data_IF_443135552755
#
_entry.id   IF_443135552755
#
_cell.length_a   1.000
_cell.length_b   1.000
_cell.length_c   1.000
_cell.angle_alpha   90.00
_cell.angle_beta   90.00
_cell.angle_gamma   90.00
#
_symmetry.space_group_name_H-M   'P 1'
#
loop_
_entity.id
_entity.type
_entity.pdbx_description
1 polymer ?
#
# COMPACT_ATOMS: atom_id res chain seq x y z
N UNK A 1 -43.17 -35.57 1.38
CA UNK A 1 -41.30 -36.03 1.37
C UNK A 1 -40.98 -34.90 1.33
N UNK A 2 -39.82 -34.20 2.00
CA UNK A 2 -38.88 -33.98 2.50
C UNK A 2 -37.76 -34.45 1.81
N UNK A 3 -36.63 -33.11 1.39
CA UNK A 3 -34.97 -33.41 1.93
C UNK A 3 -34.81 -32.17 2.39
N UNK A 4 -34.62 -32.27 3.27
CA UNK A 4 -33.63 -31.08 3.88
C UNK A 4 -31.85 -31.03 3.77
N UNK A 5 -31.90 -30.44 3.12
CA UNK A 5 -30.03 -30.11 3.31
C UNK A 5 -29.69 -28.63 3.64
N UNK A 6 -29.27 -29.05 5.07
CA UNK A 6 -29.08 -27.64 5.57
C UNK A 6 -27.21 -27.57 5.47
N UNK A 7 -27.02 -26.60 4.95
CA UNK A 7 -25.42 -26.32 5.02
C UNK A 7 -25.28 -25.54 5.84
N UNK A 8 -24.50 -25.05 6.72
CA UNK A 8 -24.34 -24.07 7.92
C UNK A 8 -23.60 -22.30 7.01
N UNK A 9 -24.28 -21.52 6.73
CA UNK A 9 -24.31 -20.38 6.73
C UNK A 9 -22.89 -20.07 7.87
N UNK A 10 -21.67 -19.55 7.74
CA UNK A 10 -21.29 -18.90 8.25
C UNK A 10 -21.34 -17.42 8.89
N UNK A 11 -22.36 -17.16 9.76
CA UNK A 11 -22.24 -16.20 10.78
C UNK A 11 -21.53 -15.51 11.06
N UNK A 12 -20.94 -14.27 10.44
CA UNK A 12 -20.43 -12.95 10.70
C UNK A 12 -21.01 -12.66 12.17
N UNK A 13 -20.26 -13.61 13.33
CA UNK A 13 -20.66 -13.43 15.23
C UNK A 13 -20.20 -11.96 15.48
N UNK A 14 -21.41 -10.50 15.00
CA UNK A 14 -20.74 -9.50 15.75
C UNK A 14 -20.76 -9.81 17.59
N UNK A 15 -19.14 -9.89 18.04
CA UNK A 15 -19.30 -9.66 19.18
C UNK A 15 -19.48 -8.59 20.19
N UNK A 16 -19.95 -8.06 21.14
CA UNK A 16 -20.28 -6.59 21.54
C UNK A 16 -18.85 -5.92 22.15
N UNK A 17 -19.15 -4.47 21.89
CA UNK A 17 -17.68 -3.76 21.83
C UNK A 17 -17.32 -3.72 23.25
N UNK A 18 -16.09 -4.01 23.72
CA UNK A 18 -15.34 -3.29 24.52
C UNK A 18 -15.13 -1.95 24.69
N UNK A 19 -15.41 -1.04 25.84
CA UNK A 19 -15.18 0.08 26.25
C UNK A 19 -13.34 0.14 26.54
N UNK A 20 -12.97 0.85 25.61
CA UNK A 20 -11.68 2.08 26.26
C UNK A 20 -10.55 1.20 26.83
N UNK A 21 -9.33 1.75 26.25
CA UNK A 21 -8.02 1.89 27.07
C UNK A 21 -7.00 0.80 26.34
N UNK A 22 -6.18 1.53 25.49
CA UNK A 22 -4.86 0.99 25.58
C UNK A 22 -4.18 1.51 24.44
N UNK A 23 -3.23 2.66 24.46
CA UNK A 23 -2.28 3.58 23.10
C UNK A 23 -1.43 2.64 22.81
N UNK A 24 -1.08 2.02 21.84
CA UNK A 24 -0.14 1.36 21.05
C UNK A 24 0.84 2.06 20.97
N UNK A 25 1.83 2.47 21.57
CA UNK A 25 3.36 2.78 21.20
C UNK A 25 3.81 2.79 19.53
N UNK A 26 3.90 3.18 18.41
CA UNK A 26 4.74 2.79 17.37
C UNK A 26 6.01 1.88 17.49
N UNK A 27 6.22 1.16 17.26
CA UNK A 27 7.76 1.09 17.08
C UNK A 27 8.24 0.97 15.49
N UNK A 28 9.11 1.88 15.73
CA UNK A 28 9.65 2.49 14.07
C UNK A 28 10.00 1.49 12.98
N UNK A 29 9.40 1.70 11.62
CA UNK A 29 10.28 1.34 10.60
C UNK A 29 10.86 2.72 10.17
N UNK A 30 11.77 3.01 10.06
CA UNK A 30 12.65 4.41 9.66
C UNK A 30 11.26 4.72 8.47
N UNK A 31 10.35 4.82 8.09
CA UNK A 31 9.23 5.63 6.73
C UNK A 31 8.00 5.35 7.24
N UNK A 32 7.37 4.43 8.72
CA UNK A 32 6.30 4.79 9.24
C UNK A 32 6.01 5.20 10.22
N UNK A 33 6.52 6.37 10.96
CA UNK A 33 6.60 7.32 12.14
C UNK A 33 5.16 8.48 11.95
N UNK A 34 4.33 8.08 11.30
CA UNK A 34 3.35 8.67 11.26
C UNK A 34 1.83 8.17 11.73
N UNK A 35 2.19 7.01 12.46
CA UNK A 35 0.63 6.57 12.70
C UNK A 35 0.46 6.83 13.97
N UNK A 36 -0.33 7.86 14.35
CA UNK A 36 -1.19 7.48 15.46
C UNK A 36 -0.28 8.41 16.85
N UNK A 37 -0.41 9.25 16.79
CA UNK A 37 -0.10 10.04 18.56
C UNK A 37 -0.43 11.50 18.43
N UNK A 38 -1.59 11.80 19.71
CA UNK A 38 -1.79 13.09 19.66
C UNK A 38 -0.97 14.17 19.21
N UNK A 39 -0.83 15.18 19.24
CA UNK A 39 0.36 15.92 18.77
C UNK A 39 0.67 16.47 20.24
N UNK A 40 1.33 15.79 20.26
CA UNK A 40 2.73 16.59 21.48
C UNK A 40 3.62 17.27 20.64
N UNK A 41 3.71 18.17 21.17
CA UNK A 41 4.66 19.43 20.77
C UNK A 41 5.95 18.62 21.55
N UNK A 42 7.02 18.26 20.57
CA UNK A 42 8.28 17.91 21.20
C UNK A 42 8.84 17.39 20.46
N UNK A 43 10.46 17.55 19.83
CA UNK A 43 10.47 16.60 18.71
C UNK A 43 10.84 15.22 18.85
N UNK A 44 10.26 14.62 17.95
CA UNK A 44 10.33 13.28 17.60
C UNK A 44 11.77 13.41 17.02
N UNK A 45 12.36 11.34 17.03
CA UNK A 45 13.53 11.19 17.00
C UNK A 45 13.13 11.39 15.33
N UNK A 46 14.11 12.22 15.37
CA UNK A 46 14.28 12.83 13.71
C UNK A 46 14.83 11.45 12.54
N UNK A 47 14.59 11.23 12.13
CA UNK A 47 14.67 9.59 11.60
C UNK A 47 16.24 9.46 10.83
N UNK A 48 17.25 8.61 11.06
CA UNK A 48 18.08 8.45 11.29
C UNK A 48 18.49 8.44 10.11
N UNK A 49 18.86 9.38 9.05
CA UNK A 49 19.85 9.81 7.93
C UNK A 49 20.55 8.77 8.25
N UNK A 50 21.55 7.69 8.11
CA UNK A 50 22.63 7.47 7.50
C UNK A 50 23.60 8.16 7.15
N UNK A 51 24.74 7.76 8.09
CA UNK A 51 25.60 8.75 7.85
C UNK A 51 26.39 8.44 6.45
N UNK A 52 26.56 9.90 5.67
CA UNK A 52 27.25 9.28 4.53
C UNK A 52 25.95 9.76 3.20
N UNK A 53 24.40 9.92 3.68
CA UNK A 53 23.44 10.78 2.42
C UNK A 53 23.54 11.92 3.18
N UNK A 54 23.49 13.01 2.14
CA UNK A 54 23.75 14.55 2.05
C UNK A 54 22.60 14.66 1.06
N UNK A 55 21.55 15.13 1.28
CA UNK A 55 20.73 16.21 0.56
C UNK A 55 19.24 15.03 0.61
N UNK A 56 19.18 14.85 1.95
CA UNK A 56 17.78 14.08 2.09
C UNK A 56 16.96 15.06 3.19
N UNK A 57 15.68 14.96 2.44
CA UNK A 57 14.59 16.36 3.52
C UNK A 57 13.32 15.45 4.71
N UNK A 58 13.51 15.31 5.20
CA UNK A 58 12.00 14.70 6.24
C UNK A 58 11.04 15.53 5.78
N UNK A 59 9.90 14.93 5.23
CA UNK A 59 8.12 15.59 5.29
C UNK A 59 7.51 15.05 6.45
N UNK A 60 6.72 15.61 6.93
CA UNK A 60 5.31 14.99 7.47
C UNK A 60 4.78 14.39 6.44
N UNK A 61 4.10 12.94 6.78
CA UNK A 61 3.20 12.40 6.11
C UNK A 61 2.41 11.14 6.49
N UNK A 62 0.93 11.59 6.88
CA UNK A 62 0.59 10.26 7.16
C UNK A 62 -0.68 10.00 6.12
N UNK A 63 -0.98 8.83 5.40
CA UNK A 63 -1.42 8.46 4.53
C UNK A 63 -2.66 7.91 4.71
N UNK A 64 -3.08 7.81 6.35
CA UNK A 64 -4.54 7.52 6.79
C UNK A 64 -4.84 8.30 7.18
N UNK A 65 -4.46 10.03 6.28
CA UNK A 65 -5.30 11.27 6.57
C UNK A 65 -4.94 12.05 5.39
N UNK A 66 -6.04 11.67 4.42
CA UNK A 66 -5.82 12.77 2.82
C UNK A 66 -5.41 14.12 3.11
N UNK A 67 -5.85 14.85 4.34
CA UNK A 67 -5.64 16.38 4.79
C UNK A 67 -4.09 16.28 4.85
N UNK A 68 -3.67 15.30 5.58
CA UNK A 68 -1.69 15.22 5.94
C UNK A 68 -0.96 15.01 3.81
N UNK A 69 -1.62 14.34 3.52
CA UNK A 69 -1.40 13.86 2.09
C UNK A 69 -1.51 15.29 1.59
N UNK A 70 -2.13 16.34 1.70
CA UNK A 70 -2.51 17.41 0.84
C UNK A 70 -1.35 18.70 1.08
N UNK A 71 -1.58 18.36 2.54
CA UNK A 71 0.08 19.26 3.52
C UNK A 71 1.38 19.05 2.91
N UNK A 72 1.81 17.71 2.71
CA UNK A 72 2.55 17.02 2.14
C UNK A 72 3.12 17.50 0.88
N UNK A 73 1.80 17.00 -0.04
CA UNK A 73 2.13 17.44 -1.66
C UNK A 73 2.59 19.56 -1.72
N UNK A 74 1.68 20.25 -1.22
CA UNK A 74 1.76 21.87 -0.88
C UNK A 74 3.63 22.18 -0.86
N UNK A 75 4.09 21.14 0.18
CA UNK A 75 5.64 21.22 0.37
C UNK A 75 6.36 20.89 -0.37
N UNK A 76 5.87 19.50 -0.69
CA UNK A 76 6.94 19.21 -2.44
C UNK A 76 6.80 20.30 -3.16
N UNK A 77 5.57 21.04 -3.37
CA UNK A 77 5.73 21.58 -5.00
C UNK A 77 6.05 23.24 -4.56
N UNK A 78 6.20 23.51 -3.09
CA UNK A 78 6.61 25.38 -2.60
C UNK A 78 8.32 24.67 -2.42
N UNK A 79 8.81 23.61 -2.36
CA UNK A 79 10.47 23.50 -2.29
C UNK A 79 11.04 22.75 -3.70
N UNK A 80 10.23 22.20 -4.76
CA UNK A 80 10.70 21.40 -5.47
C UNK A 80 10.27 21.94 -7.38
N UNK A 81 11.09 22.18 -7.56
CA UNK A 81 10.59 22.39 -9.54
C UNK A 81 10.14 21.22 -9.81
N UNK A 82 10.64 20.12 -9.79
CA UNK A 82 10.84 18.63 -10.58
C UNK A 82 10.17 17.48 -9.21
N UNK A 83 10.54 16.24 -10.02
CA UNK A 83 10.02 14.81 -9.56
C UNK A 83 10.38 14.07 -10.26
N UNK A 84 11.72 13.26 -10.32
CA UNK A 84 12.17 12.45 -11.37
C UNK A 84 11.75 11.03 -10.82
N UNK A 85 11.08 10.75 -9.47
CA UNK A 85 11.06 9.22 -8.69
C UNK A 85 10.03 9.04 -7.74
N UNK A 86 9.04 8.95 -8.07
CA UNK A 86 7.46 8.64 -6.99
C UNK A 86 7.91 7.33 -6.64
N UNK A 87 8.03 6.75 -5.33
CA UNK A 87 7.90 5.27 -4.94
C UNK A 87 7.39 5.13 -3.45
N UNK A 88 5.88 4.66 -3.88
CA UNK A 88 4.77 4.62 -3.31
C UNK A 88 4.93 3.43 -2.46
N UNK A 89 5.32 2.96 -1.36
CA UNK A 89 5.97 1.83 -0.18
C UNK A 89 5.38 1.59 0.58
N UNK A 90 4.90 2.78 1.61
CA UNK A 90 4.95 2.97 2.79
C UNK A 90 3.24 1.85 2.51
N UNK A 91 2.97 1.16 3.90
CA UNK A 91 2.09 0.02 3.67
C UNK A 91 1.92 -0.46 5.40
N UNK A 92 0.30 -0.75 5.24
CA UNK A 92 -0.15 -1.96 6.43
C UNK A 92 -0.31 -3.55 6.08
N UNK A 93 -0.16 -4.09 6.96
CA UNK A 93 -0.32 -5.09 7.04
C UNK A 93 -0.97 -6.21 8.01
N UNK A 94 -2.74 -6.28 7.66
CA UNK A 94 -3.31 -7.18 8.28
C UNK A 94 -3.61 -6.45 9.50
N UNK A 95 -3.94 -5.02 10.40
CA UNK A 95 -4.29 -5.15 11.27
C UNK A 95 -5.95 -5.32 11.36
N UNK A 96 -6.18 -5.31 12.44
CA UNK A 96 -7.28 -5.31 13.35
C UNK A 96 -8.25 -3.78 11.90
N UNK A 97 -9.63 -4.54 12.18
CA UNK A 97 -10.66 -3.33 11.68
C UNK A 97 -10.28 -2.35 12.18
N UNK A 98 -9.52 -1.61 11.48
CA UNK A 98 -9.89 0.61 11.93
C UNK A 98 -10.31 1.23 10.67
N UNK A 99 -10.24 2.13 10.88
CA UNK A 99 -10.94 3.42 10.04
C UNK A 99 -10.01 4.89 9.95
N UNK A 100 -9.41 5.09 8.68
CA UNK A 100 -8.59 6.08 8.46
C UNK A 100 -9.08 7.78 8.92
N UNK A 101 -9.08 8.54 8.82
CA UNK A 101 -9.46 9.85 9.21
C UNK A 101 -10.93 10.43 8.56
N UNK A 102 -10.77 10.06 7.13
CA UNK A 102 -11.69 10.07 6.30
C UNK A 102 -12.79 8.82 5.86
N UNK A 103 -12.73 8.07 7.37
CA UNK A 103 -13.67 6.98 7.42
C UNK A 103 -13.14 5.92 6.57
N UNK A 104 -12.25 5.46 5.94
CA UNK A 104 -12.07 4.84 4.67
C UNK A 104 -11.37 3.39 5.68
N UNK A 105 -11.42 2.26 5.22
CA UNK A 105 -11.23 0.63 5.79
C UNK A 105 -9.30 1.07 6.03
N UNK A 106 -8.13 0.96 6.65
CA UNK A 106 -7.31 1.69 7.09
C UNK A 106 -6.05 0.78 5.96
N UNK A 107 -6.27 -0.49 5.72
CA UNK A 107 -5.69 -0.76 4.65
C UNK A 107 -5.86 -0.68 3.58
N UNK A 108 -6.92 -0.12 2.81
CA UNK A 108 -7.50 0.16 1.79
C UNK A 108 -6.86 1.84 1.45
N UNK A 109 -7.34 2.63 2.61
CA UNK A 109 -6.53 3.96 3.01
C UNK A 109 -5.24 4.27 3.06
N UNK A 110 -4.60 3.89 3.38
CA UNK A 110 -2.87 3.77 3.68
C UNK A 110 -2.20 3.34 2.39
N UNK A 111 -2.36 1.88 2.11
CA UNK A 111 -2.08 1.34 1.10
C UNK A 111 -2.84 1.54 -0.23
N UNK A 112 -3.31 2.11 -1.11
CA UNK A 112 -3.97 2.51 -1.86
C UNK A 112 -4.29 4.12 -1.94
N UNK A 113 -5.44 4.42 -1.32
CA UNK A 113 -6.24 5.75 -1.36
C UNK A 113 -5.28 6.92 -1.28
N UNK A 114 -4.13 6.85 0.18
CA UNK A 114 -3.30 8.13 0.41
C UNK A 114 -1.94 8.09 -0.68
N UNK A 115 -1.38 7.00 -1.12
CA UNK A 115 -0.72 6.75 -2.63
C UNK A 115 -1.39 7.25 -3.56
N UNK A 116 -2.76 7.02 -4.16
CA UNK A 116 -3.54 7.26 -5.19
C UNK A 116 -3.35 8.98 -5.09
N UNK A 117 -3.85 9.79 -4.05
CA UNK A 117 -4.16 11.26 -3.75
C UNK A 117 -2.42 11.71 -3.87
N UNK A 118 -1.46 11.51 -3.39
CA UNK A 118 0.36 11.53 -3.04
C UNK A 118 0.20 11.55 -4.88
N UNK A 119 -0.11 10.56 -5.68
CA UNK A 119 0.66 10.16 -6.92
C UNK A 119 -0.38 11.89 -7.73
N UNK A 120 -1.42 11.53 -7.66
CA UNK A 120 -2.20 12.68 -8.59
C UNK A 120 -1.94 13.82 -8.45
N UNK A 121 -1.33 14.37 -7.16
CA UNK A 121 -0.70 15.41 -6.24
C UNK A 121 0.16 15.96 -7.25
N UNK A 122 1.36 15.26 -7.01
CA UNK A 122 2.62 15.25 -7.79
C UNK A 122 3.13 15.44 -8.98
N UNK A 123 2.21 14.87 -9.75
CA UNK A 123 2.24 14.72 -11.00
C UNK A 123 2.42 15.48 -11.57
N UNK A 124 1.94 16.81 -11.79
CA UNK A 124 2.87 18.14 -12.32
C UNK A 124 3.84 18.27 -12.49
N UNK A 125 4.79 17.74 -10.58
CA UNK A 125 5.97 18.23 -11.01
C UNK A 125 7.24 16.47 -11.82
N UNK A 126 6.49 15.43 -12.21
CA UNK A 126 6.69 15.17 -13.10
C UNK A 126 6.71 14.74 -14.15
N UNK A 127 5.53 16.02 -15.22
CA UNK A 127 5.89 16.19 -16.36
C UNK A 127 6.94 16.40 -16.97
N UNK A 128 7.05 16.55 -18.50
CA UNK A 128 7.97 17.01 -19.27
C UNK A 128 9.18 16.12 -18.65
N UNK A 129 9.40 15.07 -18.50
CA UNK A 129 10.46 14.53 -17.38
C UNK A 129 10.59 13.35 -18.54
N UNK A 130 11.67 12.89 -19.18
CA UNK A 130 11.96 11.96 -20.17
C UNK A 130 12.00 10.24 -19.31
N UNK A 131 12.20 10.26 -17.85
CA UNK A 131 12.53 9.25 -17.46
C UNK A 131 11.64 8.97 -15.73
N UNK A 132 10.82 10.09 -15.43
CA UNK A 132 10.26 10.23 -14.82
C UNK A 132 9.27 9.22 -14.47
N UNK A 133 9.26 8.61 -13.09
CA UNK A 133 8.70 7.06 -12.77
C UNK A 133 7.81 7.04 -11.40
N UNK A 134 6.83 6.03 -11.32
CA UNK A 134 6.05 6.28 -10.06
C UNK A 134 6.25 4.87 -10.10
N UNK A 135 6.72 4.46 -8.94
CA UNK A 135 6.62 2.75 -8.78
C UNK A 135 5.82 2.14 -7.64
N UNK A 136 4.45 1.99 -7.47
CA UNK A 136 3.74 1.06 -6.48
C UNK A 136 4.27 0.22 -6.30
N UNK A 137 4.32 -0.19 -4.74
CA UNK A 137 5.16 -1.41 -4.05
C UNK A 137 3.67 -2.30 -3.71
N UNK A 138 3.62 -3.44 -4.15
CA UNK A 138 2.60 -4.32 -4.22
C UNK A 138 3.06 -5.62 -2.84
N UNK A 139 2.20 -6.53 -3.02
CA UNK A 139 2.70 -7.84 -2.70
C UNK A 139 2.09 -8.73 -3.24
N UNK A 140 3.09 -10.34 -3.19
CA UNK A 140 2.24 -11.29 -3.77
C UNK A 140 0.91 -11.55 -3.38
N UNK A 141 0.35 -11.22 -1.92
CA UNK A 141 -1.06 -11.44 -2.17
C UNK A 141 -2.08 -10.97 -2.62
N UNK A 142 -1.87 -10.13 -3.83
CA UNK A 142 -2.27 -9.69 -4.81
C UNK A 142 -2.95 -10.26 -5.96
N UNK A 143 -2.45 -12.00 -6.02
CA UNK A 143 -2.74 -12.78 -6.68
C UNK A 143 -4.27 -13.87 -5.90
N UNK A 144 -4.26 -13.61 -4.80
CA UNK A 144 -5.16 -13.67 -3.64
C UNK A 144 -6.60 -12.68 -3.61
N UNK A 145 -5.98 -11.66 -4.45
CA UNK A 145 -7.18 -10.47 -3.97
C UNK A 145 -7.87 -10.48 -4.96
N UNK A 146 -9.35 -9.97 -4.18
CA UNK A 146 -10.31 -9.36 -4.95
C UNK A 146 -11.02 -8.15 -4.14
N UNK A 147 -11.74 -7.52 -5.71
CA UNK A 147 -12.06 -6.10 -5.06
C UNK A 147 -13.28 -6.49 -4.66
N UNK A 148 -14.47 -5.83 -3.30
CA UNK A 148 -15.23 -6.05 -3.03
C UNK A 148 -15.97 -5.05 -3.14
N UNK A 149 -16.58 -4.76 -4.19
CA UNK A 149 -16.98 -3.72 -5.12
C UNK A 149 -18.13 -3.18 -4.15
N UNK A 150 -19.29 -3.71 -3.54
CA UNK A 150 -19.76 -3.28 -2.63
C UNK A 150 -19.68 -3.04 -1.03
N UNK A 151 -18.51 -3.05 -0.88
CA UNK A 151 -17.82 -3.25 0.78
C UNK A 151 -16.56 -3.09 0.81
N UNK A 152 -16.12 -1.93 0.18
CA UNK A 152 -14.75 -1.54 0.33
C UNK A 152 -13.91 -1.39 1.85
N UNK A 153 -14.90 -0.98 2.31
CA UNK A 153 -14.58 -0.35 3.67
C UNK A 153 -14.60 -1.89 5.11
N UNK A 154 -15.14 -2.71 4.28
CA UNK A 154 -15.35 -3.98 4.90
C UNK A 154 -16.41 -3.94 6.29
N UNK A 155 -17.52 -3.57 6.38
CA UNK A 155 -18.82 -2.98 7.05
C UNK A 155 -19.44 -4.29 7.13
N UNK A 156 -20.07 -5.07 6.13
CA UNK A 156 -20.74 -6.14 6.17
C UNK A 156 -19.96 -7.58 6.71
N UNK A 157 -18.73 -7.37 6.15
CA UNK A 157 -17.52 -8.59 6.79
C UNK A 157 -16.54 -8.21 6.31
N UNK A 158 -15.68 -7.74 7.57
CA UNK A 158 -14.44 -7.95 7.74
C UNK A 158 -12.85 -9.24 8.15
N UNK A 159 -12.46 -9.34 6.86
CA UNK A 159 -11.22 -10.40 7.27
C UNK A 159 -9.89 -9.53 6.74
N UNK A 160 -9.17 -9.61 7.64
CA UNK A 160 -7.84 -9.07 7.54
C UNK A 160 -7.06 -8.66 6.28
N UNK A 161 -7.00 -10.41 5.86
CA UNK A 161 -5.65 -11.04 5.42
C UNK A 161 -6.43 -10.96 3.55
N UNK A 162 -7.94 -10.67 4.25
CA UNK A 162 -8.63 -10.33 2.34
C UNK A 162 -8.60 -8.66 2.26
N UNK A 163 -8.76 -8.54 3.10
CA UNK A 163 -8.79 -6.77 2.88
C UNK A 163 -7.11 -6.13 2.67
N UNK A 164 -6.14 -6.75 3.46
CA UNK A 164 -4.52 -6.67 3.09
C UNK A 164 -4.29 -7.29 1.16
N UNK A 165 -4.65 -8.60 1.19
CA UNK A 165 -4.98 -9.05 -0.41
C UNK A 165 -5.65 -7.91 -1.38
N UNK A 166 -6.82 -7.21 -1.03
CA UNK A 166 -7.60 -6.35 -1.98
C UNK A 166 -6.95 -4.74 -2.30
N UNK A 167 -6.44 -4.43 -1.01
CA UNK A 167 -5.46 -3.11 -0.85
C UNK A 167 -4.05 -3.09 -1.97
N UNK A 168 -3.51 -4.94 -2.00
CA UNK A 168 -2.26 -4.68 -2.53
C UNK A 168 -2.50 -5.20 -4.43
N UNK A 169 -4.18 -5.74 -4.47
CA UNK A 169 -4.55 -6.13 -5.87
C UNK A 169 -4.98 -4.18 -6.27
N UNK A 170 -4.97 -3.57 -5.78
CA UNK A 170 -5.70 -2.12 -6.15
C UNK A 170 -4.65 -1.28 -6.42
N UNK A 171 -3.49 -1.95 -5.61
CA UNK A 171 -1.98 -1.24 -6.17
C UNK A 171 -1.46 -1.71 -7.72
N UNK A 172 -1.87 -2.75 -7.76
CA UNK A 172 -1.06 -3.57 -9.02
C UNK A 172 -2.40 -2.40 -10.43
N UNK A 173 -3.77 -2.59 -9.88
CA UNK A 173 -4.99 -2.39 -11.04
C UNK A 173 -4.41 -0.66 -11.13
N UNK A 174 -3.93 0.04 -10.02
CA UNK A 174 -3.68 1.50 -9.76
C UNK A 174 -2.09 1.58 -10.89
N UNK A 175 -1.51 0.87 -10.50
CA UNK A 175 -0.43 1.04 -11.16
C UNK A 175 -0.50 1.09 -13.14
N UNK A 176 -1.11 -0.09 -13.32
CA UNK A 176 -1.64 -0.25 -14.88
C UNK A 176 -2.26 0.64 -15.46
N UNK A 177 -3.45 1.08 -14.53
CA UNK A 177 -4.61 1.99 -15.52
C UNK A 177 -3.90 3.45 -14.86
N UNK A 178 -2.63 3.80 -14.06
CA UNK A 178 -2.14 5.17 -14.35
C UNK A 178 -1.21 4.99 -15.44
N UNK A 179 -0.79 4.07 -15.73
CA UNK A 179 -0.15 3.66 -17.17
C UNK A 179 -0.39 3.76 -18.01
N UNK A 180 -1.71 3.23 -18.61
CA UNK A 180 -2.44 3.41 -19.94
C UNK A 180 -3.06 4.90 -19.99
N UNK A 181 -3.33 5.66 -18.88
CA UNK A 181 -3.70 6.65 -19.08
C UNK A 181 -2.96 8.43 -19.40
N UNK A 182 -1.52 8.08 -18.66
CA UNK A 182 -0.56 8.70 -19.01
C UNK A 182 0.01 8.24 -20.39
N UNK A 183 0.25 7.57 -21.15
CA UNK A 183 0.32 7.21 -22.49
C UNK A 183 -0.72 7.93 -22.94
N UNK A 184 -2.38 7.26 -23.10
CA UNK A 184 -3.40 8.47 -23.50
C UNK A 184 -2.66 9.90 -23.69
N UNK A 185 -2.69 10.06 -22.21
CA UNK A 185 -2.37 11.77 -22.40
C UNK A 185 -0.98 11.73 -23.00
N UNK A 186 -0.39 11.80 -23.56
CA UNK A 186 1.22 11.26 -24.27
C UNK A 186 2.23 12.12 -23.14
N UNK A 187 1.83 11.67 -22.01
CA UNK A 187 2.94 11.76 -20.80
C UNK A 187 4.22 11.09 -21.10
N UNK A 188 5.32 11.59 -20.49
CA UNK A 188 6.59 10.67 -20.53
C UNK A 188 6.60 10.05 -19.22
N UNK A 189 5.74 10.27 -18.34
CA UNK A 189 5.83 9.39 -17.19
C UNK A 189 5.53 8.05 -17.91
N UNK A 190 6.50 7.25 -16.61
CA UNK A 190 5.52 6.14 -16.69
C UNK A 190 5.46 5.70 -15.44
N UNK A 191 4.37 4.68 -15.32
CA UNK A 191 4.10 3.92 -14.07
C UNK A 191 4.08 2.55 -14.33
N UNK A 192 4.63 2.20 -12.79
CA UNK A 192 5.01 0.63 -12.42
C UNK A 192 4.95 -0.43 -11.42
N UNK A 193 4.53 -1.36 -10.82
CA UNK A 193 4.68 -1.79 -9.73
C UNK A 193 5.38 -3.10 -9.48
N UNK A 194 5.96 -3.40 -8.31
CA UNK A 194 6.75 -4.11 -7.91
C UNK A 194 6.43 -4.41 -6.79
N UNK A 195 7.01 -5.69 -6.04
CA UNK A 195 6.76 -6.50 -4.95
C UNK A 195 8.34 -7.31 -4.33
N UNK A 196 8.14 -6.95 -2.69
CA UNK A 196 9.41 -7.27 -2.35
C UNK A 196 9.54 -8.97 -2.34
N UNK A 197 8.57 -9.63 -2.44
CA UNK A 197 8.77 -11.49 -2.31
C UNK A 197 8.27 -11.11 -0.40
N UNK A 198 9.19 -12.53 -0.21
CA UNK A 198 8.97 -12.81 1.38
C UNK A 198 10.16 -11.75 1.38
N UNK A 199 10.24 -10.75 2.38
CA UNK A 199 11.47 -9.78 2.63
C UNK A 199 11.09 -9.60 3.93
N UNK A 200 12.22 -9.74 5.49
CA UNK A 200 11.88 -9.28 6.43
C UNK A 200 11.63 -7.66 6.59
N UNK A 201 10.61 -7.54 6.65
CA UNK A 201 10.33 -6.19 7.13
C UNK A 201 9.45 -5.91 8.42
N UNK A 202 9.47 -4.72 9.24
CA UNK A 202 8.50 -4.39 10.66
C UNK A 202 7.11 -4.48 10.32
N UNK A 203 6.37 -5.04 9.15
CA UNK A 203 5.24 -5.34 9.04
C UNK A 203 4.56 -6.59 9.45
N UNK A 204 5.45 -7.24 9.18
CA UNK A 204 5.30 -8.74 9.90
C UNK A 204 5.06 -8.71 11.74
N UNK A 205 5.91 -8.64 12.33
CA UNK A 205 5.83 -8.14 13.63
C UNK A 205 4.71 -7.83 14.54
N UNK A 206 4.09 -6.12 13.87
CA UNK A 206 3.14 -5.49 13.68
C UNK A 206 2.07 -6.29 13.68
N UNK A 207 1.91 -6.71 12.53
CA UNK A 207 0.97 -7.79 12.16
C UNK A 207 0.61 -8.72 13.70
N UNK A 208 1.24 -9.80 13.34
CA UNK A 208 1.17 -10.40 14.62
C UNK A 208 1.29 -10.28 16.16
N UNK A 209 1.41 -8.82 16.60
CA UNK A 209 2.17 -8.70 17.85
C UNK A 209 0.17 -7.69 18.32
N UNK A 210 -0.58 -7.08 17.01
CA UNK A 210 -1.91 -6.55 17.13
C UNK A 210 -2.95 -7.62 17.61
N UNK A 211 -2.41 -8.85 17.05
CA UNK A 211 -3.91 -9.91 17.59
C UNK A 211 -3.28 -10.83 18.55
N UNK A 212 -2.42 -11.45 18.74
CA UNK A 212 -1.96 -12.10 19.77
C UNK A 212 -1.69 -13.27 19.30
N UNK A 213 -2.11 -13.64 18.42
CA UNK A 213 -2.32 -14.81 17.39
C UNK A 213 -0.82 -15.77 17.55
N UNK A 214 -0.55 -16.87 18.85
CA UNK A 214 0.08 -17.46 18.71
C UNK A 214 0.45 -18.74 17.79
N UNK A 215 -0.25 -18.76 16.84
CA UNK A 215 -0.15 -19.53 15.58
C UNK A 215 0.18 -19.25 14.71
N UNK A 216 0.40 -17.92 14.57
CA UNK A 216 0.78 -16.94 13.05
C UNK A 216 2.08 -16.49 13.42
N UNK A 217 2.64 -16.50 14.84
CA UNK A 217 4.13 -16.35 15.43
C UNK A 217 4.60 -17.88 14.89
N UNK A 218 3.86 -18.78 14.92
CA UNK A 218 4.73 -19.91 14.97
C UNK A 218 4.82 -20.25 13.63
N UNK A 219 3.58 -20.00 12.68
CA UNK A 219 3.74 -19.60 11.11
C UNK A 219 4.99 -19.24 10.66
N UNK A 220 5.11 -17.25 11.10
CA UNK A 220 6.55 -16.78 10.51
C UNK A 220 8.00 -17.36 10.95
N UNK A 221 7.86 -17.77 12.41
CA UNK A 221 9.04 -18.84 13.00
C UNK A 221 9.55 -19.98 12.14
N UNK A 222 8.43 -20.65 11.48
CA UNK A 222 8.42 -21.73 10.45
C UNK A 222 8.90 -21.46 8.81
N UNK A 223 8.55 -19.98 8.72
CA UNK A 223 8.60 -19.59 7.30
C UNK A 223 10.24 -18.74 6.94
N UNK A 224 10.51 -18.56 9.09
CA UNK A 224 11.65 -17.37 8.49
C UNK A 224 12.65 -18.04 7.48
N UNK A 225 13.61 -19.48 7.53
CA UNK A 225 14.39 -19.51 6.51
C UNK A 225 13.79 -19.26 4.91
N UNK A 226 12.73 -18.96 4.81
CA UNK A 226 12.13 -18.27 3.33
C UNK A 226 12.31 -16.81 2.97
N UNK A 227 12.53 -15.96 4.17
CA UNK A 227 12.51 -14.34 4.69
C UNK A 227 13.75 -14.28 3.63
N UNK A 228 13.77 -13.66 2.71
CA UNK A 228 14.89 -12.09 2.19
C UNK A 228 15.24 -11.16 2.99
N UNK A 229 16.67 -10.72 2.49
CA UNK A 229 16.83 -9.56 3.60
C UNK A 229 15.95 -8.31 3.09
N UNK A 230 15.72 -7.29 3.58
CA UNK A 230 15.44 -6.00 3.09
C UNK A 230 16.06 -5.24 2.14
N UNK A 231 17.36 -5.80 2.13
CA UNK A 231 17.99 -5.06 0.85
C UNK A 231 18.02 -6.00 -0.12
N UNK A 232 17.70 -7.18 -0.32
CA UNK A 232 16.92 -8.45 -1.56
C UNK A 232 15.90 -7.84 -1.88
N UNK A 233 15.03 -7.19 -0.77
CA UNK A 233 13.13 -7.17 -1.03
C UNK A 233 13.78 -5.82 -1.34
N UNK A 234 14.26 -5.14 -1.57
CA UNK A 234 14.08 -4.05 -2.38
C UNK A 234 14.70 -4.03 -3.95
N UNK A 235 15.48 -4.76 -4.25
CA UNK A 235 15.68 -4.85 -5.43
C UNK A 235 14.73 -4.80 -6.71
N UNK A 236 13.28 -5.15 -6.72
CA UNK A 236 12.55 -5.11 -7.20
C UNK A 236 11.94 -3.96 -7.72
N UNK A 237 11.85 -2.85 -6.85
CA UNK A 237 11.19 -1.67 -6.54
C UNK A 237 12.54 -0.76 -7.51
N UNK A 238 14.16 -1.10 -7.00
CA UNK A 238 15.06 -0.47 -7.62
C UNK A 238 15.17 -0.47 -9.13
N UNK A 239 14.91 -1.93 -9.22
CA UNK A 239 14.96 -1.98 -10.76
C UNK A 239 14.20 -1.79 -11.58
N UNK A 240 12.59 -1.25 -11.32
CA UNK A 240 11.17 -0.63 -11.40
C UNK A 240 11.34 0.63 -11.29
N UNK A 241 12.83 1.35 -10.70
CA UNK A 241 12.71 2.93 -10.56
C UNK A 241 13.98 2.77 -11.45
N UNK A 242 14.96 2.34 -11.58
CA UNK A 242 15.98 2.38 -12.28
C UNK A 242 16.84 2.17 -13.51
N UNK A 243 16.26 0.41 -13.87
CA UNK A 243 16.25 0.19 -15.38
C UNK A 243 15.93 1.28 -16.50
N UNK A 244 17.12 1.08 -17.54
CA UNK A 244 16.44 2.19 -18.83
C UNK A 244 15.89 1.21 -19.62
N UNK A 245 15.49 -0.09 -19.41
CA UNK A 245 14.75 -0.87 -19.81
C UNK A 245 13.26 -1.38 -19.14
N UNK A 246 13.02 -0.95 -18.41
CA UNK A 246 12.50 -0.93 -17.79
C UNK A 246 10.86 0.04 -18.45
N UNK A 247 9.29 -1.01 -18.68
CA UNK A 247 8.60 0.58 -19.28
C UNK A 247 7.47 0.11 -18.99
N UNK A 248 7.06 1.21 -18.74
CA UNK A 248 5.39 1.46 -18.31
C UNK A 248 4.29 0.65 -18.44
N UNK A 249 4.02 -0.11 -17.15
CA UNK A 249 2.76 -0.57 -17.03
C UNK A 249 3.29 -2.02 -16.57
N UNK A 250 4.42 -2.58 -16.28
CA UNK A 250 5.60 -3.65 -15.85
C UNK A 250 5.48 -3.86 -14.54
N UNK A 251 5.31 -5.07 -14.32
CA UNK A 251 5.25 -5.60 -12.68
C UNK A 251 6.52 -6.07 -12.60
N UNK A 252 7.14 -5.82 -11.29
CA UNK A 252 8.74 -6.64 -10.87
C UNK A 252 8.73 -7.50 -9.56
N UNK A 253 9.21 -8.41 -9.86
CA UNK A 253 9.28 -9.35 -8.41
C UNK A 253 10.82 -10.46 -8.59
N UNK A 254 10.89 -11.05 -7.28
CA UNK A 254 11.75 -12.07 -6.90
C UNK A 254 11.54 -13.38 -8.12
N UNK A 255 12.84 -13.57 -8.51
CA UNK A 255 12.50 -14.58 -9.44
C UNK A 255 11.95 -16.02 -9.36
N UNK A 256 12.49 -16.47 -8.15
CA UNK A 256 12.33 -17.74 -7.29
C UNK A 256 11.58 -18.22 -6.69
N UNK A 257 10.67 -19.36 -6.15
CA UNK A 257 9.69 -20.04 -5.59
C UNK A 257 8.50 -19.20 -5.73
N UNK A 258 8.43 -19.04 -7.13
CA UNK A 258 6.94 -18.61 -7.11
C UNK A 258 6.88 -16.58 -6.98
N UNK A 259 8.03 -16.03 -6.86
CA UNK A 259 8.03 -14.29 -6.60
C UNK A 259 8.10 -14.37 -4.97
N UNK A 260 8.79 -15.42 -4.33
CA UNK A 260 8.97 -14.86 -2.64
C UNK A 260 10.27 -14.51 -2.50
N UNK A 261 11.68 -15.34 -3.14
CA UNK A 261 12.83 -14.56 -3.26
C UNK A 261 13.38 -14.54 -4.39
N UNK A 262 14.87 -14.12 -4.24
CA UNK A 262 15.65 -14.19 -5.46
C UNK A 262 16.17 -13.15 -6.40
N UNK A 263 16.45 -12.79 -7.43
CA UNK A 263 17.01 -11.87 -7.94
C UNK A 263 15.70 -10.65 -9.06
N UNK A 264 15.17 -9.83 -9.19
CA UNK A 264 14.21 -9.20 -9.30
C UNK A 264 14.14 -9.64 -11.07
N UNK A 265 13.20 -9.41 -11.49
CA UNK A 265 12.68 -9.77 -12.58
C UNK A 265 11.54 -9.13 -13.00
N UNK A 266 10.79 -9.34 -14.54
CA UNK A 266 9.51 -9.13 -14.46
C UNK A 266 8.33 -10.24 -14.50
N UNK A 267 7.70 -9.92 -13.93
CA UNK A 267 6.69 -10.81 -13.66
C UNK A 267 5.29 -10.73 -14.15
N UNK A 268 4.22 -11.50 -14.06
CA UNK A 268 2.88 -11.37 -14.38
C UNK A 268 2.06 -10.84 -13.10
N UNK A 269 1.12 -10.09 -13.59
CA UNK A 269 -0.19 -9.99 -13.04
C UNK A 269 -1.03 -10.23 -12.03
N UNK A 270 -1.79 -9.98 -11.04
CA UNK A 270 -3.07 -11.30 -10.84
C UNK A 270 -4.16 -10.90 -12.11
N UNK A 271 -5.05 -12.40 -12.57
CA UNK A 271 -5.55 -11.92 -13.30
C UNK A 271 -6.67 -11.18 -13.45
N UNK A 272 -7.04 -11.06 -12.15
CA UNK A 272 -7.87 -9.64 -12.05
C UNK A 272 -7.54 -8.56 -11.91
N UNK A 273 -6.24 -7.99 -12.10
CA UNK A 273 -6.01 -6.90 -12.62
C UNK A 273 -6.09 -6.76 -13.99
N UNK A 274 -5.68 -7.81 -14.84
CA UNK A 274 -6.13 -7.29 -16.21
C UNK A 274 -6.94 -6.94 -17.30
N UNK A 275 -8.17 -6.69 -16.07
CA UNK A 275 -9.25 -6.75 -16.57
C UNK A 275 -9.10 -4.79 -16.49
N UNK A 276 -9.47 -3.85 -18.01
CA UNK A 276 -9.30 -2.77 -17.96
C UNK A 276 -10.59 -2.36 -17.49
N UNK A 277 -12.07 -3.07 -17.25
CA UNK A 277 -13.13 -2.29 -16.97
C UNK A 277 -13.07 -2.21 -14.97
N UNK A 278 -12.47 -3.10 -14.74
CA UNK A 278 -12.54 -3.18 -13.69
C UNK A 278 -11.03 -1.91 -12.84
N UNK A 279 -10.18 -1.82 -13.53
CA UNK A 279 -9.12 -0.93 -13.41
C UNK A 279 -9.60 0.25 -13.47
N UNK A 280 -10.55 0.95 -14.65
CA UNK A 280 -11.39 1.93 -15.05
C UNK A 280 -12.58 2.17 -14.05
N UNK A 281 -13.00 1.10 -13.29
CA UNK A 281 -13.86 1.14 -12.25
C UNK A 281 -13.36 1.68 -10.55
N UNK A 282 -12.42 0.73 -10.40
CA UNK A 282 -11.34 1.58 -9.20
C UNK A 282 -10.92 2.45 -9.34
N UNK A 283 -10.01 3.05 -10.74
CA UNK A 283 -9.79 4.10 -10.63
C UNK A 283 -10.93 5.45 -9.94
N UNK A 284 -12.41 5.16 -10.82
CA UNK A 284 -13.17 6.37 -11.11
C UNK A 284 -13.82 6.33 -9.59
N UNK A 285 -14.04 4.97 -8.61
CA UNK A 285 -13.94 4.90 -7.41
C UNK A 285 -12.91 5.86 -6.37
N UNK A 286 -11.50 5.39 -6.52
CA UNK A 286 -10.50 6.46 -5.76
C UNK A 286 -10.71 7.80 -6.20
N UNK A 287 -10.87 7.93 -7.01
CA UNK A 287 -10.89 9.59 -7.59
C UNK A 287 -12.19 10.60 -6.23
N UNK A 288 -13.21 9.41 -6.17
CA UNK A 288 -14.50 10.18 -5.93
C UNK A 288 -14.05 9.90 -4.12
N UNK A 289 -13.27 8.52 -4.00
CA UNK A 289 -13.69 8.60 -2.28
C UNK A 289 -12.46 9.62 -1.86
N UNK A 290 -11.77 10.20 -2.51
CA UNK A 290 -10.43 11.53 -1.96
C UNK A 290 -10.41 12.57 -2.14
N UNK A 291 -11.87 12.86 -2.94
CA UNK A 291 -13.11 13.86 -2.73
C UNK A 291 -13.86 14.20 -2.25
N UNK A 292 -14.30 12.96 -1.61
CA UNK A 292 -14.98 13.10 -0.83
C UNK A 292 -14.83 13.22 1.03
N UNK A 293 -14.24 14.26 0.56
CA UNK A 293 -13.35 15.06 2.18
C UNK A 293 -14.99 15.67 3.12
N UNK A 294 -15.21 14.72 4.18
CA UNK A 294 -15.88 15.70 4.99
C UNK A 294 -17.52 15.26 5.06
N UNK A 295 -17.38 14.12 4.54
CA UNK A 295 -19.22 13.87 5.08
C UNK A 295 -19.70 13.37 5.89
N UNK A 296 -18.78 13.02 6.59
CA UNK A 296 -18.71 12.30 8.14
C UNK A 296 -18.61 13.00 9.49
N UNK A 297 -20.04 13.91 9.45
CA UNK A 297 -20.28 14.47 11.14
C UNK A 297 -21.00 13.61 12.11
#
# INVERSE_FOLDING_TARGET
MTCEDGSPSSQCQQRPRPRNHAGLAPVGSDCADGLSQPPQRRGGPRGTVRAGVSGVDLLDLDLADLDSVDACCQEVRSRYERLDLLINNAGLMAPPRLLSQQGHEMQFAVNHLGHFALTQALLPLMEGREHARVVTVTSGAQYFGAIAWDDLSGEKCYDRWKAYSQSKLANVMFALEFNQRLEQSGSSVRSLAAHPGLARTNLQPLSVASNGAWQEALAYRLMDPMFQSAAQGALPQLLAATSPSAKGGEHYGPSQFGGLRGAPKQQPVARAARSQEQRSRLWAISAELIQSRGAAA
#
